data_IF_066881570441
#
_entry.id   IF_066881570441
#
_cell.length_a   1.000
_cell.length_b   1.000
_cell.length_c   1.000
_cell.angle_alpha   90.00
_cell.angle_beta   90.00
_cell.angle_gamma   90.00
#
_symmetry.space_group_name_H-M   'P 1'
#
loop_
_entity.id
_entity.type
_entity.pdbx_description
1 polymer ?
#
# COMPACT_ATOMS: atom_id res chain seq x y z
N UNK A 1 -16.19 17.04 -17.68
CA UNK A 1 -14.95 16.41 -18.25
C UNK A 1 -15.14 15.83 -19.79
N UNK A 2 -14.72 16.03 -20.70
CA UNK A 2 -15.40 15.62 -21.72
C UNK A 2 -15.03 14.00 -22.16
N UNK A 3 -16.18 13.01 -22.80
CA UNK A 3 -16.27 11.71 -22.75
C UNK A 3 -15.34 11.15 -23.65
N UNK A 4 -14.53 12.61 -24.59
CA UNK A 4 -14.28 11.86 -26.31
C UNK A 4 -12.23 10.95 -25.61
N UNK A 5 -12.24 10.98 -24.14
CA UNK A 5 -11.19 10.60 -23.87
C UNK A 5 -11.40 9.33 -22.80
N UNK A 6 -12.36 8.92 -23.40
CA UNK A 6 -12.40 7.45 -23.03
C UNK A 6 -12.56 6.32 -23.47
N UNK A 7 -12.37 5.33 -22.89
CA UNK A 7 -12.55 3.59 -24.05
C UNK A 7 -13.44 4.27 -25.30
N UNK A 8 -14.41 4.28 -24.64
CA UNK A 8 -15.99 4.32 -25.31
C UNK A 8 -15.49 5.96 -26.59
N UNK A 9 -15.10 7.06 -25.78
CA UNK A 9 -15.08 8.12 -26.59
C UNK A 9 -14.14 8.55 -27.91
N UNK A 10 -13.21 7.50 -27.60
CA UNK A 10 -12.21 7.11 -28.72
C UNK A 10 -12.67 5.73 -29.41
N UNK A 11 -13.50 5.06 -29.22
CA UNK A 11 -14.13 4.36 -30.49
C UNK A 11 -14.94 4.86 -31.06
N UNK A 12 -16.00 5.86 -30.18
CA UNK A 12 -16.80 6.71 -31.17
C UNK A 12 -15.96 7.50 -31.96
N UNK A 13 -14.75 8.42 -32.05
CA UNK A 13 -14.14 8.91 -32.68
C UNK A 13 -13.41 8.29 -33.59
N UNK A 14 -12.86 7.17 -33.99
CA UNK A 14 -12.49 6.03 -35.05
C UNK A 14 -13.85 5.96 -36.01
N UNK A 15 -15.05 5.99 -35.24
CA UNK A 15 -16.00 6.04 -36.44
C UNK A 15 -16.51 7.05 -37.14
N UNK A 16 -16.04 7.96 -36.89
CA UNK A 16 -16.35 9.54 -37.58
C UNK A 16 -15.06 9.84 -38.41
N UNK A 17 -13.59 9.24 -38.41
CA UNK A 17 -12.25 9.67 -38.42
C UNK A 17 -12.41 8.48 -39.23
N UNK A 18 -12.71 8.23 -40.41
CA UNK A 18 -11.90 6.55 -41.26
C UNK A 18 -10.67 6.82 -42.15
N UNK A 19 -10.00 7.82 -41.50
CA UNK A 19 -8.51 8.02 -42.03
C UNK A 19 -7.68 7.21 -41.24
N UNK A 20 -6.61 6.91 -42.91
CA UNK A 20 -5.49 5.94 -42.53
C UNK A 20 -4.54 6.84 -40.91
N UNK A 21 -4.43 8.24 -41.05
CA UNK A 21 -4.20 9.09 -39.79
C UNK A 21 -4.63 8.62 -38.61
N UNK A 22 -6.35 9.11 -38.46
CA UNK A 22 -6.73 8.54 -37.75
C UNK A 22 -6.65 7.26 -37.18
N UNK A 23 -7.08 6.24 -37.69
CA UNK A 23 -6.87 5.02 -37.51
C UNK A 23 -5.10 4.68 -36.52
N UNK A 24 -3.79 5.12 -37.06
CA UNK A 24 -2.94 5.24 -36.30
C UNK A 24 -3.45 6.03 -34.70
N UNK A 25 -4.09 6.91 -34.80
CA UNK A 25 -3.85 7.92 -33.17
C UNK A 25 -4.38 7.25 -32.54
N UNK A 26 -5.86 6.68 -33.20
CA UNK A 26 -6.46 5.88 -31.96
C UNK A 26 -6.14 4.79 -31.36
N UNK A 27 -4.87 3.85 -32.09
CA UNK A 27 -4.14 3.07 -31.82
C UNK A 27 -3.47 3.37 -30.46
N UNK A 28 -2.30 4.75 -31.17
CA UNK A 28 -1.70 5.17 -29.94
C UNK A 28 -2.31 5.41 -28.83
N UNK A 29 -3.74 6.35 -28.89
CA UNK A 29 -3.91 6.49 -27.30
C UNK A 29 -5.03 5.30 -26.65
N UNK A 30 -5.44 4.24 -27.45
CA UNK A 30 -5.47 3.07 -26.78
C UNK A 30 -4.41 2.52 -26.12
N UNK A 31 -3.09 2.35 -26.84
CA UNK A 31 -2.14 1.92 -26.18
C UNK A 31 -1.38 2.41 -24.63
N UNK A 32 -1.84 3.66 -25.17
CA UNK A 32 -1.65 4.60 -23.70
C UNK A 32 -2.56 4.46 -22.55
N UNK A 33 -3.57 4.34 -22.66
CA UNK A 33 -4.74 3.88 -21.91
C UNK A 33 -4.69 2.46 -21.19
N UNK A 34 -4.12 1.60 -21.82
CA UNK A 34 -3.90 0.06 -21.22
C UNK A 34 -2.97 -0.01 -20.51
N UNK A 35 -1.82 1.09 -20.92
CA UNK A 35 -0.44 1.10 -20.15
C UNK A 35 -0.50 1.83 -18.96
N UNK A 36 -1.41 3.06 -19.22
CA UNK A 36 -1.84 3.89 -17.67
C UNK A 36 -2.60 3.19 -16.41
N UNK A 37 -3.43 2.09 -17.43
CA UNK A 37 -4.33 1.55 -16.30
C UNK A 37 -3.37 0.18 -15.65
N UNK A 38 -2.60 -0.30 -16.66
CA UNK A 38 -1.65 -1.63 -15.81
C UNK A 38 -0.74 -1.00 -14.90
N UNK A 39 -0.52 0.13 -14.89
CA UNK A 39 -0.02 1.05 -13.91
C UNK A 39 -0.45 1.11 -12.67
N UNK A 40 -1.64 1.60 -13.25
CA UNK A 40 -2.77 1.85 -11.76
C UNK A 40 -3.22 0.88 -11.45
N UNK A 41 -3.08 -0.63 -12.00
CA UNK A 41 -2.79 -1.89 -11.12
C UNK A 41 -1.75 -1.79 -10.52
N UNK A 42 -0.70 -2.19 -10.71
CA UNK A 42 0.46 -2.58 -10.09
C UNK A 42 0.15 -1.87 -9.07
N UNK A 43 -0.11 -0.09 -8.88
CA UNK A 43 -0.27 0.50 -7.67
C UNK A 43 -1.19 0.01 -6.48
N UNK A 44 -2.02 -0.65 -6.75
CA UNK A 44 -3.17 -0.77 -5.89
C UNK A 44 -2.58 -2.55 -5.47
N UNK A 45 -2.39 -3.12 -6.08
CA UNK A 45 -1.33 -4.82 -5.46
C UNK A 45 -0.15 -4.35 -4.51
N UNK A 46 0.39 -3.07 -4.92
CA UNK A 46 1.98 -2.82 -3.91
C UNK A 46 1.22 -2.17 -2.38
N UNK A 47 -0.08 -1.38 -2.81
CA UNK A 47 -0.60 -0.59 -1.71
C UNK A 47 -1.19 -1.86 -0.71
N UNK A 48 -1.81 -3.08 -1.46
CA UNK A 48 -2.36 -4.44 -0.06
C UNK A 48 -1.76 -4.46 0.50
N UNK A 49 -0.26 -5.09 -0.26
CA UNK A 49 1.57 -5.55 0.57
C UNK A 49 1.76 -4.61 1.58
N UNK A 50 1.29 -3.57 1.34
CA UNK A 50 2.08 -2.48 2.43
C UNK A 50 1.43 -2.47 3.43
N UNK A 51 -0.38 -2.68 3.29
CA UNK A 51 -1.39 -2.36 4.32
C UNK A 51 -1.03 -4.15 5.20
N UNK A 52 -1.13 -4.78 4.32
CA UNK A 52 -0.74 -6.53 4.88
C UNK A 52 0.71 -6.38 5.59
N UNK A 53 1.53 -5.54 5.34
CA UNK A 53 2.91 -5.93 6.18
C UNK A 53 2.86 -4.80 7.51
N UNK A 54 1.59 -3.56 7.30
CA UNK A 54 1.46 -2.34 8.48
C UNK A 54 1.23 -3.47 9.57
N UNK A 55 -0.22 -4.65 8.91
CA UNK A 55 -0.96 -5.21 10.22
C UNK A 55 -0.21 -6.20 10.85
N UNK A 56 0.77 -6.36 10.41
CA UNK A 56 2.06 -7.64 11.50
C UNK A 56 2.85 -6.45 12.32
N UNK A 57 3.39 -5.55 12.50
CA UNK A 57 3.64 -4.45 13.09
C UNK A 57 3.11 -4.41 14.16
N UNK A 58 1.68 -4.25 14.38
CA UNK A 58 1.78 -4.11 16.25
C UNK A 58 1.71 -5.33 17.06
N UNK A 59 1.71 -6.13 16.59
CA UNK A 59 2.13 -7.25 17.57
C UNK A 59 3.26 -7.63 18.16
N UNK A 60 4.36 -7.10 16.74
CA UNK A 60 5.82 -7.17 17.51
C UNK A 60 6.01 -5.64 18.68
N UNK A 61 4.87 -4.83 18.20
CA UNK A 61 5.15 -3.66 19.30
C UNK A 61 4.98 -3.88 20.63
N UNK A 62 4.13 -4.62 20.39
CA UNK A 62 3.28 -5.38 22.21
C UNK A 62 4.35 -6.21 22.42
N UNK A 63 4.84 -7.29 22.17
CA UNK A 63 6.06 -8.16 22.08
C UNK A 63 7.05 -7.82 22.93
N UNK A 64 7.67 -6.37 21.77
CA UNK A 64 8.64 -5.86 22.39
C UNK A 64 8.24 -4.80 24.21
N UNK A 65 7.48 -4.10 24.13
CA UNK A 65 6.81 -3.35 25.07
C UNK A 65 6.79 -4.62 26.06
N UNK A 66 6.06 -5.81 26.38
CA UNK A 66 6.16 -6.67 27.05
C UNK A 66 7.40 -7.17 27.39
N UNK A 67 8.84 -7.34 26.86
CA UNK A 67 10.03 -7.75 27.47
C UNK A 67 10.32 -6.77 27.88
N UNK A 68 10.22 -5.05 27.55
CA UNK A 68 10.94 -4.51 28.32
C UNK A 68 10.19 -4.02 29.42
N UNK A 69 8.63 -3.84 30.33
CA UNK A 69 8.26 -4.12 31.67
C UNK A 69 8.35 -4.85 31.76
N UNK A 70 8.80 -6.52 31.65
CA UNK A 70 9.12 -7.55 32.07
C UNK A 70 10.50 -7.39 33.04
N UNK A 71 11.48 -7.02 31.69
CA UNK A 71 13.22 -6.59 32.22
C UNK A 71 12.95 -5.73 33.47
N UNK A 72 12.04 -4.45 33.44
CA UNK A 72 11.79 -3.19 34.82
C UNK A 72 11.31 -4.25 35.72
N UNK A 73 10.40 -5.20 35.93
CA UNK A 73 9.86 -5.43 36.56
C UNK A 73 11.16 -6.88 37.54
N UNK A 74 11.74 -7.26 36.34
CA UNK A 74 12.69 -7.92 37.46
C UNK A 74 13.84 -7.35 38.08
N UNK A 75 14.09 -5.87 37.68
CA UNK A 75 14.99 -5.10 38.17
C UNK A 75 14.50 -4.99 39.63
N UNK A 76 13.37 -4.73 39.48
CA UNK A 76 12.78 -3.88 40.89
C UNK A 76 12.41 -4.90 41.92
N UNK A 77 12.07 -6.19 41.30
CA UNK A 77 12.55 -7.44 42.35
C UNK A 77 13.68 -7.86 43.46
N UNK A 78 14.82 -7.57 42.46
CA UNK A 78 16.62 -7.84 42.51
C UNK A 78 16.85 -6.85 43.44
N UNK A 79 15.75 -5.58 43.76
CA UNK A 79 16.85 -4.20 44.57
C UNK A 79 15.36 -4.27 45.74
N UNK A 80 15.35 -4.70 46.25
CA UNK A 80 14.80 -5.09 47.41
C UNK A 80 14.98 -5.30 48.88
N UNK A 81 14.90 -4.15 49.60
CA UNK A 81 15.89 -3.84 50.97
C UNK A 81 15.42 -5.26 51.71
N UNK A 82 16.56 -6.07 52.05
CA UNK A 82 16.47 -7.34 52.75
C UNK A 82 15.83 -7.17 54.00
N UNK A 83 14.34 -7.47 54.73
CA UNK A 83 13.85 -7.25 55.59
C UNK A 83 14.13 -8.13 56.37
N UNK A 84 15.05 -8.13 57.26
CA UNK A 84 15.69 -9.22 58.51
C UNK A 84 15.96 -8.36 59.73
N UNK A 85 15.63 -9.80 60.75
CA UNK A 85 15.44 -9.15 62.39
C UNK A 85 17.04 -9.09 62.98
N UNK A 86 17.83 -8.05 62.93
CA UNK A 86 19.29 -8.18 63.58
C UNK A 86 19.04 -8.64 64.84
N UNK A 87 19.75 -9.89 65.07
CA UNK A 87 19.43 -10.51 66.84
C UNK A 87 20.57 -9.24 68.01
#
# INVERSE_FOLDING_TARGET
MPFAFTEQGIAMLSSVLNSEKAIEVNISIIRAFVTFRQFSLTYNELKDRIIEIENQFPDIYKALNYLVEKDKTIEENTNRPQIGYKK
#
